data_IF_194584960558
#
_entry.id   IF_194584960558
#
_cell.length_a   1.000
_cell.length_b   1.000
_cell.length_c   1.000
_cell.angle_alpha   90.00
_cell.angle_beta   90.00
_cell.angle_gamma   90.00
#
_symmetry.space_group_name_H-M   'P 1'
#
loop_
_entity.id
_entity.type
_entity.pdbx_description
1 polymer ?
#
# COMPACT_ATOMS: atom_id res chain seq x y z
N UNK A 1 0.25 17.97 12.98
CA UNK A 1 0.57 16.66 12.20
C UNK A 1 -0.84 16.42 11.43
N UNK A 2 -0.03 15.66 10.53
CA UNK A 2 -1.11 15.26 9.26
C UNK A 2 -1.09 13.75 9.33
N UNK A 3 -2.63 13.48 8.92
CA UNK A 3 -2.80 12.10 8.73
C UNK A 3 -3.39 11.79 7.51
N UNK A 4 -3.20 11.13 6.03
CA UNK A 4 -3.68 10.95 5.00
C UNK A 4 -4.82 10.48 5.17
N UNK A 5 -6.05 10.18 4.61
CA UNK A 5 -7.13 9.43 4.44
C UNK A 5 -7.03 8.20 3.74
N UNK A 6 -7.04 6.90 4.37
CA UNK A 6 -6.87 5.75 3.87
C UNK A 6 -7.69 5.44 2.60
N UNK A 7 -8.74 6.32 2.80
CA UNK A 7 -9.56 5.95 1.37
C UNK A 7 -10.51 7.17 0.89
N UNK A 8 -11.26 7.13 -0.38
CA UNK A 8 -11.67 8.52 -0.72
C UNK A 8 -12.70 8.41 0.09
N UNK A 9 -13.44 7.70 0.57
CA UNK A 9 -14.68 7.76 1.34
C UNK A 9 -15.29 8.34 2.61
N UNK A 10 -13.52 9.08 2.96
CA UNK A 10 -13.47 9.82 4.33
C UNK A 10 -12.72 11.35 4.14
N UNK A 11 -12.36 12.00 4.82
CA UNK A 11 -11.47 13.07 4.32
C UNK A 11 -10.02 12.91 5.61
N UNK A 12 -9.07 13.13 5.12
CA UNK A 12 -7.80 13.17 5.96
C UNK A 12 -8.59 13.59 7.43
N UNK A 13 -6.81 13.43 8.02
CA UNK A 13 -7.30 14.11 9.61
C UNK A 13 -5.84 15.09 9.59
N UNK A 14 -6.36 15.96 10.34
CA UNK A 14 -5.51 17.01 11.23
C UNK A 14 -5.34 16.73 12.45
N UNK A 15 -4.16 16.99 13.49
CA UNK A 15 -3.69 16.81 14.76
C UNK A 15 -3.22 18.12 15.04
N UNK A 16 -3.36 19.03 16.22
CA UNK A 16 -2.83 19.98 16.90
C UNK A 16 -2.33 19.26 18.24
N UNK A 17 -0.90 18.93 18.37
CA UNK A 17 -0.35 18.98 19.18
C UNK A 17 1.02 19.45 20.01
N UNK A 18 0.87 19.21 21.25
CA UNK A 18 1.93 19.10 22.09
C UNK A 18 3.11 18.55 22.32
N UNK A 19 3.95 18.57 22.10
CA UNK A 19 5.11 17.85 22.25
C UNK A 19 6.06 18.16 23.27
N UNK A 20 6.07 17.56 24.25
CA UNK A 20 7.09 17.49 25.61
C UNK A 20 8.58 16.07 25.27
N UNK A 21 9.40 16.80 25.10
CA UNK A 21 10.40 16.22 25.49
C UNK A 21 11.60 16.33 26.18
N UNK A 22 12.08 14.91 27.40
CA UNK A 22 13.18 15.19 28.62
C UNK A 22 13.64 14.03 28.49
N UNK A 23 14.78 14.01 29.50
CA UNK A 23 15.56 13.18 29.58
C UNK A 23 15.73 12.65 31.08
N UNK A 24 14.96 11.51 31.38
CA UNK A 24 15.14 10.95 32.88
C UNK A 24 16.14 10.79 33.41
N UNK A 25 16.13 10.64 34.72
CA UNK A 25 17.56 10.32 36.15
C UNK A 25 18.08 9.18 35.54
N UNK A 26 17.71 8.80 34.94
CA UNK A 26 18.28 7.03 34.76
C UNK A 26 18.72 6.99 32.87
N UNK A 27 18.94 8.25 32.46
CA UNK A 27 19.51 8.77 30.88
C UNK A 27 18.37 8.40 29.62
N UNK A 28 17.48 7.65 30.07
CA UNK A 28 16.61 7.24 29.38
C UNK A 28 15.11 8.33 28.49
N UNK A 29 15.09 8.60 27.12
CA UNK A 29 14.45 9.52 27.06
C UNK A 29 12.63 9.45 26.78
N UNK A 30 12.16 10.12 27.31
CA UNK A 30 10.77 10.69 26.93
C UNK A 30 10.52 11.44 26.60
N UNK A 31 9.51 10.95 25.00
CA UNK A 31 9.08 12.11 24.87
C UNK A 31 7.25 11.90 24.79
N UNK A 32 6.67 13.08 25.32
CA UNK A 32 5.33 12.54 25.36
C UNK A 32 4.42 13.54 24.52
N UNK A 33 3.40 13.19 23.95
CA UNK A 33 2.31 13.76 23.36
C UNK A 33 1.00 14.05 23.01
N UNK A 34 0.21 15.37 23.17
CA UNK A 34 -1.17 15.07 23.60
C UNK A 34 -1.49 16.69 22.38
N UNK A 35 -3.05 16.12 22.31
CA UNK A 35 -3.62 17.31 21.99
C UNK A 35 -3.69 18.94 22.47
N UNK A 36 -3.50 19.64 21.73
CA UNK A 36 -4.50 21.15 22.28
C UNK A 36 -5.59 21.03 22.17
N UNK A 37 -6.26 20.90 23.24
CA UNK A 37 -7.83 20.84 23.43
C UNK A 37 -8.24 22.73 23.78
N UNK A 38 -9.07 23.00 23.26
CA UNK A 38 -10.02 24.64 23.20
C UNK A 38 -10.22 24.78 24.60
N UNK A 39 -9.38 24.80 25.69
CA UNK A 39 -9.44 24.80 27.05
C UNK A 39 -10.12 26.31 27.15
N UNK A 40 -11.58 26.59 28.23
CA UNK A 40 -11.76 28.21 27.48
C UNK A 40 -11.28 29.33 27.42
N UNK A 41 -9.88 29.52 27.12
CA UNK A 41 -9.17 30.77 26.82
C UNK A 41 -8.32 30.54 26.03
N UNK A 42 -8.00 29.26 25.39
CA UNK A 42 -7.42 29.80 24.39
C UNK A 42 -7.81 30.44 22.90
N UNK A 43 -6.78 30.38 21.93
CA UNK A 43 -7.09 30.40 20.41
C UNK A 43 -7.89 29.75 19.78
N UNK A 44 -9.19 29.89 19.74
CA UNK A 44 -9.96 28.93 18.40
C UNK A 44 -9.21 28.69 17.68
N UNK A 45 -8.44 27.66 17.01
CA UNK A 45 -7.91 27.11 16.51
C UNK A 45 -8.69 26.78 14.60
N UNK A 46 -8.45 27.67 13.38
CA UNK A 46 -9.23 27.48 12.50
C UNK A 46 -9.40 26.20 11.84
N UNK A 47 -10.53 25.62 11.67
CA UNK A 47 -10.31 24.51 10.31
C UNK A 47 -9.56 24.39 8.99
N UNK A 48 -8.86 23.31 9.07
CA UNK A 48 -7.96 23.19 7.86
C UNK A 48 -8.67 22.49 6.70
N UNK A 49 -8.90 23.11 5.63
CA UNK A 49 -9.93 22.87 4.32
C UNK A 49 -9.63 21.35 4.51
N UNK A 50 -10.44 20.69 3.76
CA UNK A 50 -10.40 19.09 3.54
C UNK A 50 -9.45 18.05 4.38
N UNK A 51 -9.87 18.70 6.20
CA UNK A 51 -9.17 18.04 7.12
C UNK A 51 -10.46 17.75 8.13
N UNK A 52 -10.55 16.63 8.84
CA UNK A 52 -11.36 16.64 9.59
C UNK A 52 -10.32 16.30 11.40
N UNK A 53 -10.81 17.46 12.41
CA UNK A 53 -9.62 17.36 13.26
C UNK A 53 -9.88 16.55 14.31
N UNK A 54 -8.79 15.36 14.34
CA UNK A 54 -8.76 14.56 15.21
C UNK A 54 -7.63 14.85 16.69
N UNK A 55 -8.40 14.11 17.78
CA UNK A 55 -7.53 14.02 18.88
C UNK A 55 -6.41 13.46 19.27
N UNK A 56 -5.10 13.41 19.29
CA UNK A 56 -4.26 12.68 19.90
C UNK A 56 -4.36 12.69 21.59
N UNK A 57 -5.50 11.62 22.67
CA UNK A 57 -4.98 11.37 23.63
C UNK A 57 -3.36 11.21 24.14
N UNK A 58 -3.23 11.15 25.73
CA UNK A 58 -1.77 11.00 26.36
C UNK A 58 -1.33 9.84 25.53
N UNK A 59 0.18 10.46 24.64
CA UNK A 59 0.44 9.37 23.77
C UNK A 59 1.82 9.50 24.04
N UNK A 60 3.09 9.25 22.89
CA UNK A 60 4.20 8.99 23.18
C UNK A 60 5.22 7.74 23.03
N UNK A 61 6.44 8.14 23.56
CA UNK A 61 7.38 7.16 23.67
C UNK A 61 8.17 7.25 24.84
N UNK A 62 8.71 5.93 25.19
CA UNK A 62 9.56 5.79 26.13
C UNK A 62 11.28 4.96 25.82
N UNK A 63 11.76 5.77 25.43
CA UNK A 63 13.13 5.19 24.79
C UNK A 63 14.16 5.15 26.20
N UNK A 64 14.65 3.44 25.96
CA UNK A 64 15.85 3.37 27.29
C UNK A 64 16.82 2.89 26.41
N UNK A 65 17.87 2.99 27.12
CA UNK A 65 19.26 2.29 26.65
C UNK A 65 19.11 0.82 27.20
N UNK A 66 19.71 -0.07 26.51
CA UNK A 66 19.61 -2.14 26.97
C UNK A 66 21.16 -2.09 26.72
N UNK A 67 21.89 -2.83 27.33
CA UNK A 67 23.29 -3.36 27.29
C UNK A 67 23.23 -4.13 25.74
N UNK A 68 24.37 -4.27 25.61
CA UNK A 68 24.78 -4.37 24.34
C UNK A 68 24.67 -3.61 23.27
N UNK A 69 24.38 -2.28 23.23
CA UNK A 69 24.11 -0.73 22.58
C UNK A 69 23.38 -1.19 21.62
N UNK A 70 22.13 -1.61 22.15
CA UNK A 70 20.64 -1.54 21.65
C UNK A 70 19.67 -0.44 22.49
N UNK A 71 18.72 -0.29 21.91
CA UNK A 71 17.30 0.48 22.81
C UNK A 71 16.51 -0.20 23.02
N UNK A 72 15.71 -0.30 24.07
CA UNK A 72 14.11 -0.68 23.61
C UNK A 72 13.27 0.57 23.53
N UNK A 73 12.52 0.72 22.97
CA UNK A 73 11.16 1.75 22.38
C UNK A 73 10.04 1.07 22.86
N UNK A 74 9.43 2.07 24.26
CA UNK A 74 7.77 1.80 23.85
C UNK A 74 6.75 2.90 23.32
N UNK A 75 6.35 3.02 22.97
CA UNK A 75 5.44 3.46 22.34
C UNK A 75 3.60 3.14 22.41
N UNK A 76 2.88 4.56 22.93
CA UNK A 76 1.44 4.25 23.32
C UNK A 76 1.07 5.37 22.42
N UNK A 77 0.43 4.89 21.18
CA UNK A 77 -0.15 5.73 20.59
C UNK A 77 -2.03 5.46 20.46
N UNK A 78 -2.85 6.50 21.38
CA UNK A 78 -3.94 6.52 21.62
C UNK A 78 -4.33 7.55 20.84
N UNK A 79 -5.59 7.56 19.88
CA UNK A 79 -6.34 8.80 18.70
C UNK A 79 -7.34 8.43 18.94
N UNK A 80 -8.41 9.50 19.01
CA UNK A 80 -9.68 9.85 18.80
C UNK A 80 -10.02 10.45 17.01
N UNK A 81 -10.30 9.99 16.63
CA UNK A 81 -9.93 10.01 14.98
C UNK A 81 -11.73 10.41 14.41
N UNK A 82 -12.24 10.99 14.85
CA UNK A 82 -13.79 11.67 14.76
C UNK A 82 -14.90 10.54 13.60
N UNK A 83 -14.73 9.34 14.31
CA UNK A 83 -15.54 7.91 13.45
C UNK A 83 -16.83 8.49 13.13
N UNK A 84 -17.56 9.50 13.87
CA UNK A 84 -18.74 9.81 13.53
C UNK A 84 -19.12 10.43 12.24
N UNK A 85 -17.66 11.26 11.81
CA UNK A 85 -17.91 11.79 10.71
C UNK A 85 -17.37 10.83 9.38
N UNK A 86 -17.30 9.68 9.36
CA UNK A 86 -17.21 9.02 8.46
C UNK A 86 -18.49 7.98 8.10
N UNK A 87 -18.91 7.41 6.88
CA UNK A 87 -19.66 6.69 6.59
C UNK A 87 -19.58 5.56 7.58
N UNK A 88 -21.08 4.80 8.01
CA UNK A 88 -20.95 3.97 8.77
C UNK A 88 -20.04 2.36 8.30
N UNK A 89 -20.14 2.45 6.96
CA UNK A 89 -19.36 1.17 6.88
C UNK A 89 -17.89 1.34 6.77
N UNK A 90 -16.95 2.44 6.73
CA UNK A 90 -15.67 2.76 7.73
C UNK A 90 -15.59 3.08 9.04
N UNK A 91 -16.78 3.68 9.95
CA UNK A 91 -16.73 3.60 10.98
C UNK A 91 -15.57 2.74 11.72
N UNK A 92 -15.59 1.09 11.40
CA UNK A 92 -14.62 0.40 12.39
C UNK A 92 -13.48 0.80 12.12
N UNK A 93 -13.01 1.54 10.75
CA UNK A 93 -11.28 1.83 10.64
C UNK A 93 -11.15 3.25 11.97
N UNK A 94 -12.33 4.23 11.88
CA UNK A 94 -11.87 5.36 13.12
C UNK A 94 -12.25 4.88 13.97
N UNK A 95 -12.88 3.96 14.76
CA UNK A 95 -13.07 3.43 16.34
C UNK A 95 -11.87 3.46 17.11
N UNK A 96 -10.74 2.77 16.21
CA UNK A 96 -9.64 2.04 16.93
C UNK A 96 -8.60 3.16 16.39
N UNK A 97 -7.36 3.00 17.15
CA UNK A 97 -5.90 3.82 16.61
C UNK A 97 -5.54 2.68 15.84
N UNK A 98 -5.50 1.32 16.38
CA UNK A 98 -4.61 0.21 16.05
C UNK A 98 -4.42 0.71 14.82
N UNK A 99 -5.45 0.17 13.43
CA UNK A 99 -4.74 0.20 12.52
C UNK A 99 -3.55 1.82 11.76
N UNK A 100 -4.32 2.87 12.22
CA UNK A 100 -4.16 4.08 11.58
C UNK A 100 -2.73 4.10 12.11
N UNK A 101 -2.47 4.21 13.01
CA UNK A 101 -1.38 4.04 14.19
C UNK A 101 -0.25 3.21 14.00
N UNK A 102 -0.59 2.11 13.78
CA UNK A 102 0.09 0.61 13.43
C UNK A 102 1.07 0.88 12.30
N UNK A 103 0.45 1.27 11.36
CA UNK A 103 0.92 1.78 10.15
C UNK A 103 1.84 2.49 9.96
N UNK A 104 1.76 3.90 10.88
CA UNK A 104 2.63 5.29 10.66
C UNK A 104 4.11 4.73 11.94
N UNK A 105 3.54 4.37 12.72
CA UNK A 105 4.68 3.82 13.85
C UNK A 105 5.63 2.56 12.86
N UNK A 106 4.94 1.73 12.64
CA UNK A 106 6.11 0.35 12.27
C UNK A 106 6.27 0.85 11.03
N UNK A 107 5.89 2.05 10.37
CA UNK A 107 6.96 3.05 9.12
C UNK A 107 7.81 3.30 9.95
N UNK A 108 7.23 3.94 10.51
CA UNK A 108 9.01 4.88 11.21
C UNK A 108 9.74 3.71 12.16
N UNK A 109 9.55 3.11 12.46
CA UNK A 109 10.50 1.90 13.19
C UNK A 109 11.09 1.32 11.92
N UNK A 110 10.33 0.79 10.91
CA UNK A 110 11.32 0.46 9.97
C UNK A 110 12.86 0.78 9.47
N UNK A 111 12.19 2.40 9.29
CA UNK A 111 12.65 3.43 8.85
C UNK A 111 13.95 3.65 9.95
N UNK A 112 14.07 3.48 10.82
CA UNK A 112 14.73 4.11 11.94
C UNK A 112 16.45 2.63 12.31
N UNK A 113 15.23 1.40 12.24
CA UNK A 113 16.03 0.14 12.14
C UNK A 113 17.16 0.10 10.21
N UNK A 114 16.25 0.77 9.59
CA UNK A 114 17.29 0.74 8.30
C UNK A 114 18.68 2.20 8.29
N UNK A 115 18.03 3.23 8.84
CA UNK A 115 19.07 4.04 8.98
C UNK A 115 20.37 3.41 10.09
N UNK A 116 19.84 2.66 11.21
CA UNK A 116 21.34 2.29 11.89
C UNK A 116 21.89 0.93 11.27
N UNK A 117 21.02 0.55 10.35
CA UNK A 117 22.01 -0.61 9.60
C UNK A 117 23.11 0.02 8.83
N UNK A 118 22.48 1.38 7.90
CA UNK A 118 23.42 1.90 6.59
C UNK A 118 24.83 2.57 7.27
N UNK A 119 24.04 3.26 8.83
CA UNK A 119 25.78 3.41 9.55
C UNK A 119 26.55 2.23 10.04
N UNK A 120 26.02 1.08 10.21
CA UNK A 120 27.26 0.21 10.65
C UNK A 120 27.54 -0.29 10.24
N UNK A 121 27.57 -0.48 8.38
CA UNK A 121 27.84 -1.64 7.29
C UNK A 121 27.81 -0.52 6.36
N UNK A 122 29.38 0.46 6.16
CA UNK A 122 29.32 1.65 5.03
C UNK A 122 30.03 0.82 3.63
N UNK A 123 30.56 -0.45 3.54
CA UNK A 123 31.61 -1.32 2.66
C UNK A 123 30.92 -2.70 2.21
N UNK A 124 29.84 -3.02 2.07
CA UNK A 124 28.99 -4.25 1.46
C UNK A 124 29.46 -3.48 -0.26
N UNK A 125 30.48 -3.88 -0.93
CA UNK A 125 31.18 -3.78 -2.59
C UNK A 125 30.54 -5.47 -2.96
N UNK A 126 28.67 -5.03 -3.73
CA UNK A 126 28.34 -5.66 -4.50
C UNK A 126 27.04 -5.26 -4.97
N UNK A 127 27.15 -5.42 -6.63
CA UNK A 127 25.56 -4.65 -6.96
C UNK A 127 24.44 -4.40 -6.58
N UNK A 128 24.35 -4.64 -6.05
CA UNK A 128 22.96 -4.36 -4.41
C UNK A 128 23.04 -2.80 -4.30
N UNK A 129 23.42 -2.07 -4.78
CA UNK A 129 23.48 -0.73 -4.74
C UNK A 129 22.37 0.52 -4.67
N UNK A 130 22.62 0.96 -3.83
CA UNK A 130 21.57 1.95 -2.79
C UNK A 130 20.18 1.91 -2.45
N UNK A 131 20.68 1.16 -1.44
CA UNK A 131 19.50 0.87 -0.28
C UNK A 131 18.48 2.58 0.22
N UNK A 132 19.72 3.08 0.53
CA UNK A 132 19.37 4.86 0.52
C UNK A 132 18.08 5.39 -0.84
N UNK A 133 18.64 5.34 -1.91
CA UNK A 133 17.77 5.28 -3.37
C UNK A 133 16.46 4.77 -3.20
N UNK A 134 16.55 3.43 -3.31
CA UNK A 134 15.30 2.57 -3.25
C UNK A 134 14.76 2.45 -2.05
N UNK A 135 15.06 3.13 -1.28
CA UNK A 135 14.00 4.06 0.18
C UNK A 135 13.63 5.21 -0.20
N UNK A 136 14.18 6.04 -0.70
CA UNK A 136 13.64 7.13 -1.49
C UNK A 136 12.93 6.96 -2.68
N UNK A 137 12.86 6.25 -3.20
CA UNK A 137 11.95 6.16 -4.24
C UNK A 137 10.36 5.07 -3.74
N UNK A 138 10.47 4.27 -2.68
CA UNK A 138 9.77 4.27 -1.63
C UNK A 138 8.78 4.60 -1.23
N UNK A 139 9.36 5.29 -0.83
CA UNK A 139 8.91 6.70 0.11
C UNK A 139 8.03 7.86 -0.85
N UNK A 140 8.64 8.11 -2.32
CA UNK A 140 8.11 8.58 -2.99
C UNK A 140 6.76 8.50 -3.55
N UNK A 141 6.99 6.84 -3.92
CA UNK A 141 5.70 6.08 -4.54
C UNK A 141 4.85 6.01 -3.43
N UNK A 142 5.17 5.77 -1.75
CA UNK A 142 3.75 5.80 -1.33
C UNK A 142 3.38 7.29 -0.99
N UNK A 143 4.22 8.12 -0.87
CA UNK A 143 3.28 9.37 -0.56
C UNK A 143 3.04 9.90 -1.73
N UNK A 144 3.51 9.67 -3.01
CA UNK A 144 2.36 10.33 -4.11
C UNK A 144 1.69 9.33 -4.42
N UNK A 145 1.24 7.86 -3.95
CA UNK A 145 -0.37 7.37 -4.13
C UNK A 145 -1.17 8.30 -3.26
N UNK A 146 -0.70 8.36 -1.92
CA UNK A 146 -1.70 8.62 -0.96
C UNK A 146 -2.54 10.59 -1.31
N UNK A 147 -1.01 10.98 -1.92
CA UNK A 147 -1.26 12.58 -2.77
C UNK A 147 -2.88 12.44 -3.79
N UNK A 148 -2.65 11.33 -4.10
CA UNK A 148 -3.14 10.82 -5.48
C UNK A 148 -5.02 10.95 -4.61
N UNK A 149 -4.58 9.91 -3.85
CA UNK A 149 -6.39 9.23 -2.93
C UNK A 149 -6.58 10.46 -2.57
N UNK A 150 -6.23 11.75 -1.89
CA UNK A 150 -6.64 12.82 -1.13
C UNK A 150 -6.80 13.62 -1.80
N UNK A 151 -6.16 14.04 -3.04
CA UNK A 151 -5.95 14.86 -4.04
C UNK A 151 -6.49 16.21 -3.05
N UNK A 152 -5.59 16.98 -2.30
CA UNK A 152 -5.80 18.40 -1.95
C UNK A 152 -5.96 19.77 -2.29
N UNK A 153 -6.70 20.39 -2.23
CA UNK A 153 -6.53 21.82 -2.94
C UNK A 153 -5.47 22.62 -3.05
N UNK A 154 -5.00 22.77 -1.69
CA UNK A 154 -3.32 23.26 -1.67
C UNK A 154 -2.57 22.71 -2.19
N UNK A 155 -2.80 21.28 -3.02
CA UNK A 155 -1.46 21.34 -3.17
C UNK A 155 -1.79 21.33 -4.98
N UNK A 156 -2.78 22.17 -5.26
CA UNK A 156 -3.44 22.42 -6.36
C UNK A 156 -4.37 21.27 -7.78
N UNK A 157 -4.88 20.39 -6.99
CA UNK A 157 -5.53 19.68 -7.35
C UNK A 157 -7.09 20.12 -7.46
N UNK A 158 -7.94 20.13 -8.67
CA UNK A 158 -9.21 20.62 -8.53
C UNK A 158 -10.20 19.61 -9.25
N UNK A 159 -11.54 19.47 -8.88
CA UNK A 159 -12.28 18.66 -9.10
C UNK A 159 -12.85 18.76 -10.99
N UNK A 160 -12.58 17.60 -11.51
CA UNK A 160 -13.67 18.06 -12.99
C UNK A 160 -14.93 18.23 -12.76
N UNK A 161 -15.73 18.48 -13.23
CA UNK A 161 -17.25 18.42 -13.44
C UNK A 161 -17.75 17.44 -13.83
N UNK A 162 -18.46 16.64 -12.41
CA UNK A 162 -19.18 15.76 -12.99
C UNK A 162 -20.96 15.63 -12.89
N UNK A 163 -21.67 15.03 -13.50
CA UNK A 163 -22.91 14.64 -13.27
C UNK A 163 -23.83 14.37 -12.05
N UNK A 164 -22.66 14.45 -11.54
CA UNK A 164 -22.56 13.59 -9.72
C UNK A 164 -23.44 11.96 -9.70
N UNK A 165 -23.14 11.67 -10.94
CA UNK A 165 -23.47 10.13 -11.56
C UNK A 165 -22.12 9.12 -11.28
N UNK A 166 -20.94 10.08 -11.12
CA UNK A 166 -20.01 8.80 -11.65
C UNK A 166 -19.31 8.62 -10.35
N UNK A 167 -19.23 6.61 -10.49
CA UNK A 167 -18.72 6.13 -9.31
C UNK A 167 -17.30 6.56 -9.08
N UNK A 168 -16.28 7.28 -10.09
CA UNK A 168 -15.37 7.40 -9.96
C UNK A 168 -14.92 9.06 -10.06
N UNK A 169 -14.22 9.17 -9.16
CA UNK A 169 -13.66 10.91 -8.81
C UNK A 169 -12.68 11.31 -9.53
N UNK A 170 -12.42 11.85 -10.61
CA UNK A 170 -11.79 12.85 -11.28
C UNK A 170 -11.06 14.12 -10.59
N UNK A 171 -9.58 14.10 -10.59
CA UNK A 171 -9.10 15.26 -10.44
C UNK A 171 -8.11 15.49 -11.18
N UNK A 172 -7.83 17.06 -11.60
CA UNK A 172 -6.83 17.34 -12.60
C UNK A 172 -5.91 18.20 -11.51
N UNK A 173 -4.84 18.17 -11.83
CA UNK A 173 -3.54 19.00 -11.17
C UNK A 173 -2.98 19.73 -12.19
N UNK A 174 -2.60 21.17 -12.40
CA UNK A 174 -2.67 22.16 -13.49
C UNK A 174 -1.26 22.73 -13.06
N UNK A 175 -0.78 22.84 -11.57
CA UNK A 175 0.37 23.01 -10.80
C UNK A 175 1.97 22.95 -11.58
N UNK A 176 2.44 23.84 -11.50
CA UNK A 176 4.55 23.62 -12.02
C UNK A 176 5.14 22.75 -11.24
N UNK A 177 4.63 22.55 -9.75
CA UNK A 177 5.33 22.03 -9.13
C UNK A 177 5.38 20.48 -9.53
N UNK A 178 4.36 20.00 -9.71
CA UNK A 178 4.29 18.81 -10.18
C UNK A 178 4.84 17.97 -11.89
N UNK A 179 5.23 19.35 -12.27
CA UNK A 179 5.49 19.24 -13.94
C UNK A 179 7.11 19.48 -13.49
N UNK A 180 7.62 20.05 -12.98
CA UNK A 180 9.58 20.66 -12.51
C UNK A 180 10.10 18.58 -13.11
N UNK A 181 9.99 18.13 -12.83
CA UNK A 181 10.45 16.38 -13.30
C UNK A 181 9.87 16.04 -14.79
N UNK A 182 8.89 16.37 -14.90
CA UNK A 182 8.21 15.89 -16.74
C UNK A 182 9.11 16.96 -18.00
N UNK A 183 9.79 18.24 -17.57
CA UNK A 183 9.96 19.21 -18.40
C UNK A 183 11.56 18.89 -18.96
N UNK A 184 11.53 17.98 -19.31
CA UNK A 184 12.41 18.13 -20.92
C UNK A 184 12.81 18.59 -21.74
N UNK A 185 13.44 19.74 -21.76
CA UNK A 185 14.16 20.70 -22.77
C UNK A 185 14.40 19.93 -23.96
N UNK A 186 13.61 19.48 -25.68
CA UNK A 186 14.08 19.37 -26.49
C UNK A 186 15.14 20.63 -26.87
N UNK A 187 16.26 19.73 -28.17
CA UNK A 187 17.43 20.49 -28.32
C UNK A 187 16.71 21.22 -29.73
N UNK A 188 15.22 21.17 -30.22
CA UNK A 188 14.56 21.43 -31.35
C UNK A 188 13.34 22.55 -31.02
N UNK A 189 13.31 23.37 -30.46
CA UNK A 189 12.24 24.33 -30.27
C UNK A 189 10.55 24.02 -30.11
N UNK A 190 10.49 22.75 -29.81
CA UNK A 190 8.98 22.35 -29.52
C UNK A 190 9.08 21.54 -28.17
N UNK A 191 8.26 22.27 -27.00
CA UNK A 191 7.85 21.55 -26.12
C UNK A 191 6.57 20.76 -25.74
N UNK A 192 7.17 19.45 -26.37
CA UNK A 192 5.73 18.15 -26.51
C UNK A 192 5.93 17.85 -24.60
N UNK A 193 5.26 19.05 -23.93
CA UNK A 193 5.56 18.72 -21.93
C UNK A 193 3.49 18.18 -22.21
N UNK A 194 3.74 17.52 -21.11
CA UNK A 194 2.55 16.74 -20.49
C UNK A 194 2.04 17.87 -19.33
N UNK A 195 1.19 19.09 -20.10
CA UNK A 195 0.96 20.08 -19.03
C UNK A 195 0.00 19.86 -17.80
N UNK A 196 -0.37 18.34 -17.55
CA UNK A 196 -0.99 18.55 -16.51
C UNK A 196 -1.34 16.99 -15.99
N UNK A 197 -1.64 16.94 -15.16
CA UNK A 197 -1.88 15.46 -14.14
C UNK A 197 -3.49 15.38 -13.92
N UNK A 198 -3.97 13.89 -14.79
CA UNK A 198 -5.68 13.69 -14.20
C UNK A 198 -5.03 12.44 -13.14
N UNK A 199 -5.97 12.53 -11.97
CA UNK A 199 -6.10 10.90 -11.06
C UNK A 199 -7.98 10.68 -11.42
N UNK A 200 -7.82 9.66 -11.55
CA UNK A 200 -9.07 8.89 -11.07
C UNK A 200 -8.75 8.20 -9.90
N UNK A 201 -9.81 8.21 -9.59
CA UNK A 201 -9.83 7.33 -7.99
C UNK A 201 -11.08 6.55 -7.45
N UNK A 202 -11.18 5.89 -6.81
CA UNK A 202 -12.60 5.48 -6.22
C UNK A 202 -12.21 4.03 -5.74
N UNK A 203 -13.27 4.32 -4.26
CA UNK A 203 -13.24 3.02 -3.42
C UNK A 203 -14.53 2.08 -3.54
N UNK A 204 -14.70 1.10 -3.39
CA UNK A 204 -15.54 0.07 -2.99
C UNK A 204 -15.26 -1.11 -1.94
N UNK A 205 -16.46 -1.89 -1.55
CA UNK A 205 -16.64 -2.50 -0.85
C UNK A 205 -16.20 -3.92 -1.25
N UNK A 206 -15.57 -4.90 -0.32
CA UNK A 206 -15.04 -6.21 -0.59
C UNK A 206 -15.76 -7.03 0.54
N UNK A 207 -16.39 -8.23 -0.19
CA UNK A 207 -17.04 -8.93 1.12
C UNK A 207 -16.07 -10.39 1.22
N UNK A 208 -15.67 -10.93 2.26
CA UNK A 208 -15.00 -11.85 2.34
C UNK A 208 -14.02 -12.47 1.61
N UNK A 209 -13.24 -11.70 1.22
CA UNK A 209 -11.93 -11.40 0.19
C UNK A 209 -10.26 -11.28 1.16
N UNK A 210 -10.18 -12.21 1.20
CA UNK A 210 -8.74 -11.97 1.84
C UNK A 210 -7.69 -10.76 1.72
N UNK A 211 -7.39 -9.30 2.01
CA UNK A 211 -5.80 -8.75 1.58
C UNK A 211 -5.75 -9.13 0.98
N UNK A 212 -4.89 -10.35 1.29
CA UNK A 212 -3.27 -10.57 0.67
C UNK A 212 -3.69 -11.46 -1.08
N UNK A 213 -4.49 -12.33 -1.08
CA UNK A 213 -5.04 -13.35 -1.72
C UNK A 213 -5.29 -12.08 -3.39
N UNK A 214 -6.51 -10.94 -2.90
CA UNK A 214 -6.63 -10.22 -3.94
C UNK A 214 -5.37 -8.99 -4.27
N UNK A 215 -4.76 -8.78 -3.69
CA UNK A 215 -3.34 -8.29 -3.46
C UNK A 215 -2.32 -8.71 -4.74
N UNK A 216 -2.15 -10.38 -4.33
CA UNK A 216 -1.33 -11.20 -4.72
C UNK A 216 -2.27 -11.54 -6.05
N UNK A 217 -3.14 -11.63 -6.53
CA UNK A 217 -3.45 -12.02 -7.64
C UNK A 217 -3.60 -10.38 -8.81
N UNK A 218 -3.76 -9.06 -8.33
CA UNK A 218 -3.08 -7.70 -9.02
C UNK A 218 -2.17 -7.65 -9.26
N UNK A 219 -1.28 -8.57 -8.19
CA UNK A 219 0.41 -8.42 -8.62
C UNK A 219 0.90 -9.17 -9.52
N UNK A 220 0.57 -10.88 -9.71
CA UNK A 220 0.73 -11.71 -10.42
C UNK A 220 0.36 -11.74 -11.71
N UNK A 221 -1.28 -11.34 -11.89
CA UNK A 221 -2.29 -11.19 -12.76
C UNK A 221 -2.60 -9.84 -13.81
N UNK A 222 -1.66 -8.80 -13.98
CA UNK A 222 -1.74 -7.48 -14.64
C UNK A 222 -2.68 -7.75 -15.91
N UNK A 223 -2.83 -8.46 -16.66
CA UNK A 223 -2.95 -8.43 -17.89
C UNK A 223 -4.21 -8.92 -18.20
N UNK A 224 -4.87 -9.86 -16.62
CA UNK A 224 -6.33 -10.05 -16.82
C UNK A 224 -7.26 -8.61 -16.34
N UNK A 225 -6.50 -7.66 -15.96
CA UNK A 225 -7.39 -6.45 -15.47
C UNK A 225 -6.66 -4.94 -15.95
N UNK A 226 -5.51 -4.94 -16.61
CA UNK A 226 -4.66 -3.62 -16.86
C UNK A 226 -4.79 -3.80 -18.33
N UNK A 227 -4.80 -2.77 -18.81
CA UNK A 227 -5.19 -2.71 -21.06
C UNK A 227 -3.80 -2.16 -21.09
N UNK A 228 -3.20 -2.90 -21.79
CA UNK A 228 -1.30 -2.67 -22.71
C UNK A 228 -1.14 -1.48 -22.81
N UNK A 229 -2.45 -1.14 -23.79
CA UNK A 229 -2.26 0.15 -24.63
C UNK A 229 -2.27 1.28 -23.58
N UNK A 230 -3.17 1.08 -22.11
CA UNK A 230 -2.87 2.17 -21.55
C UNK A 230 -2.24 2.65 -20.71
N UNK A 231 -1.30 1.22 -20.21
CA UNK A 231 -0.21 0.98 -20.04
C UNK A 231 0.93 1.94 -20.70
N UNK A 232 1.09 1.40 -22.33
CA UNK A 232 2.07 2.74 -22.94
C UNK A 232 1.50 3.54 -22.92
N UNK A 233 0.45 4.47 -22.99
CA UNK A 233 0.22 5.87 -22.71
C UNK A 233 0.46 6.37 -21.96
N UNK A 234 0.50 5.59 -20.56
CA UNK A 234 1.07 6.72 -19.75
C UNK A 234 2.82 6.06 -19.34
N UNK A 235 2.90 5.36 -20.33
CA UNK A 235 4.80 4.96 -19.64
C UNK A 235 4.96 6.45 -20.84
N UNK A 236 4.62 6.27 -22.08
CA UNK A 236 4.78 7.53 -23.10
C UNK A 236 4.63 8.62 -22.91
N UNK A 237 3.76 9.21 -21.83
CA UNK A 237 3.46 10.81 -20.97
C UNK A 237 4.44 10.79 -20.43
N UNK A 238 5.34 9.82 -19.71
CA UNK A 238 6.55 10.45 -18.84
C UNK A 238 7.66 10.15 -19.70
N UNK A 239 7.80 9.84 -21.00
CA UNK A 239 8.99 9.84 -21.64
C UNK A 239 8.98 10.64 -22.69
N UNK A 240 8.69 12.36 -22.69
CA UNK A 240 9.03 13.39 -23.02
C UNK A 240 10.54 13.27 -23.64
N UNK A 241 11.26 12.45 -23.95
CA UNK A 241 12.66 12.47 -25.19
C UNK A 241 12.54 11.36 -25.95
N UNK A 242 13.33 11.18 -27.24
CA UNK A 242 13.28 10.18 -28.43
C UNK A 242 14.82 9.73 -27.52
N UNK A 243 14.58 8.45 -26.76
CA UNK A 243 15.84 7.48 -26.58
C UNK A 243 16.04 6.67 -28.31
N UNK A 244 17.09 7.11 -28.05
CA UNK A 244 18.02 6.77 -29.11
C UNK A 244 18.94 5.22 -29.22
N UNK A 245 18.36 4.21 -29.28
CA UNK A 245 19.62 3.47 -29.91
C UNK A 245 19.72 1.36 -28.83
N UNK A 246 19.69 0.84 -29.64
CA UNK A 246 18.90 -0.04 -29.31
C UNK A 246 19.78 -1.78 -28.77
N UNK A 247 19.55 -2.91 -27.75
CA UNK A 247 20.32 -3.88 -27.94
C UNK A 247 19.74 -5.02 -27.80
N UNK A 248 19.93 -6.29 -28.82
CA UNK A 248 19.05 -7.05 -29.43
C UNK A 248 20.11 -8.28 -28.21
N UNK A 249 18.79 -8.98 -27.45
CA UNK A 249 19.24 -10.14 -27.29
C UNK A 249 17.37 -10.91 -27.79
N UNK A 250 17.86 -11.92 -28.60
CA UNK A 250 17.01 -12.84 -28.89
C UNK A 250 16.33 -13.87 -27.81
N UNK A 251 15.25 -13.77 -27.84
CA UNK A 251 14.13 -14.53 -26.72
C UNK A 251 12.79 -14.51 -26.77
N UNK A 252 11.83 -14.72 -27.59
CA UNK A 252 10.75 -14.04 -27.68
C UNK A 252 9.93 -15.29 -26.79
N UNK A 253 9.47 -14.23 -25.88
CA UNK A 253 8.14 -15.36 -24.69
C UNK A 253 7.32 -13.81 -24.09
N UNK A 254 6.33 -13.92 -25.07
CA UNK A 254 5.04 -12.56 -23.74
C UNK A 254 5.54 -13.13 -22.51
N UNK A 255 5.76 -11.94 -21.96
CA UNK A 255 5.86 -12.26 -20.53
C UNK A 255 5.83 -11.07 -19.44
N UNK A 256 5.67 -11.39 -18.67
CA UNK A 256 6.15 -10.02 -17.59
C UNK A 256 7.03 -10.63 -16.95
N UNK A 257 8.29 -9.50 -17.29
CA UNK A 257 9.62 -10.16 -16.22
C UNK A 257 10.16 -9.55 -14.95
N UNK A 258 9.96 -9.94 -14.36
CA UNK A 258 9.67 -9.40 -12.12
C UNK A 258 11.10 -9.51 -12.21
N UNK A 259 11.90 -8.19 -12.28
CA UNK A 259 13.04 -8.20 -11.65
C UNK A 259 12.75 -7.92 -9.63
N UNK A 260 13.27 -8.28 -8.95
CA UNK A 260 13.26 -7.86 -7.56
C UNK A 260 14.53 -6.77 -7.50
N UNK A 261 14.22 -5.89 -6.95
CA UNK A 261 14.97 -4.72 -6.68
C UNK A 261 15.69 -4.71 -4.81
N UNK A 262 14.58 -4.65 -4.01
CA UNK A 262 15.01 -5.09 -2.70
C UNK A 262 13.67 -5.84 -2.00
N UNK A 263 14.21 -6.23 -0.84
CA UNK A 263 13.33 -7.18 0.34
C UNK A 263 13.27 -6.28 1.19
N UNK A 264 12.39 -6.24 1.99
CA UNK A 264 12.66 -5.10 3.65
C UNK A 264 12.96 -6.63 4.27
N UNK A 265 14.12 -6.39 5.75
CA UNK A 265 14.65 -7.46 6.35
C UNK A 265 13.61 -8.59 6.40
N UNK A 266 12.33 -8.07 6.89
CA UNK A 266 11.01 -8.71 7.50
C UNK A 266 10.09 -9.22 6.45
N UNK A 267 10.41 -9.48 5.10
CA UNK A 267 9.67 -9.15 4.08
C UNK A 267 8.67 -8.82 3.97
N UNK A 268 8.00 -8.19 4.84
CA UNK A 268 6.69 -7.36 4.48
C UNK A 268 6.27 -6.56 3.73
N UNK A 269 7.29 -5.67 3.08
CA UNK A 269 7.53 -4.65 1.71
C UNK A 269 8.84 -5.02 0.91
N UNK A 270 8.54 -5.31 -0.35
CA UNK A 270 9.42 -5.46 -1.36
C UNK A 270 8.89 -4.48 -2.81
N UNK A 271 10.07 -4.53 -3.11
CA UNK A 271 9.89 -3.34 -4.49
C UNK A 271 10.27 -4.59 -5.83
N UNK A 272 9.88 -4.01 -7.36
CA UNK A 272 9.89 -4.65 -8.32
C UNK A 272 9.93 -3.86 -9.46
N UNK A 273 10.83 -4.37 -10.32
CA UNK A 273 10.73 -3.65 -11.44
C UNK A 273 9.79 -5.10 -12.89
N UNK A 274 8.53 -4.51 -13.22
CA UNK A 274 8.18 -5.32 -14.11
C UNK A 274 8.33 -4.35 -15.29
N UNK A 275 8.95 -5.16 -16.20
CA UNK A 275 9.34 -5.14 -17.79
C UNK A 275 8.20 -5.75 -18.12
N UNK A 276 7.37 -4.54 -19.02
CA UNK A 276 6.11 -4.95 -20.25
C UNK A 276 6.51 -5.12 -21.19
N UNK A 277 6.64 -5.94 -21.96
CA UNK A 277 6.95 -6.24 -23.17
C UNK A 277 5.42 -5.86 -24.30
N UNK A 278 5.79 -4.69 -24.85
CA UNK A 278 4.58 -4.58 -25.84
C UNK A 278 4.67 -5.16 -27.56
N UNK A 279 4.02 -6.19 -27.49
CA UNK A 279 3.78 -6.97 -28.95
C UNK A 279 2.80 -6.04 -29.21
N UNK A 280 3.16 -4.86 -30.65
CA UNK A 280 2.31 -4.00 -31.12
C UNK A 280 2.12 -4.64 -32.28
N UNK A 281 0.82 -4.36 -32.40
CA UNK A 281 -0.03 -5.25 -33.90
C UNK A 281 0.57 -4.55 -34.76
N UNK A 282 1.16 -5.46 -36.05
CA UNK A 282 1.73 -5.56 -36.62
C UNK A 282 1.30 -4.18 -38.36
N UNK A 283 1.26 -3.08 -38.08
CA UNK A 283 0.51 -2.28 -38.97
C UNK A 283 2.02 -1.50 -39.36
N UNK A 284 1.80 -1.52 -40.71
CA UNK A 284 3.03 -0.60 -41.39
C UNK A 284 3.45 0.20 -40.71
N UNK A 285 5.46 0.41 -41.27
CA UNK A 285 6.23 1.23 -41.38
C UNK A 285 6.76 1.03 -39.80
N UNK A 286 7.96 0.85 -39.61
CA UNK A 286 8.96 0.64 -38.75
C UNK A 286 8.41 1.37 -36.96
N UNK A 287 7.49 0.54 -35.91
CA UNK A 287 7.80 0.73 -34.70
C UNK A 287 9.14 -0.20 -34.38
N UNK A 288 9.90 0.35 -33.71
CA UNK A 288 10.64 -0.92 -32.38
C UNK A 288 9.80 -0.81 -31.10
N UNK A 289 10.13 -2.30 -31.03
CA UNK A 289 9.42 -2.27 -29.68
C UNK A 289 9.90 -1.75 -28.35
N UNK A 290 9.26 -0.73 -27.87
CA UNK A 290 9.43 0.40 -27.06
C UNK A 290 8.97 -0.51 -25.48
N UNK A 291 10.44 -1.15 -24.62
CA UNK A 291 10.27 -1.70 -23.39
C UNK A 291 9.65 -0.96 -22.21
N UNK A 292 8.71 -0.74 -21.99
CA UNK A 292 7.92 -0.59 -20.94
C UNK A 292 8.02 -0.45 -19.30
N UNK A 293 8.60 0.15 -18.56
CA UNK A 293 9.24 -0.35 -16.90
C UNK A 293 8.27 0.27 -15.78
N UNK A 294 7.52 -0.09 -15.26
CA UNK A 294 7.02 -0.03 -14.11
C UNK A 294 7.79 -0.66 -12.73
N UNK A 295 7.74 0.72 -11.95
CA UNK A 295 8.15 0.20 -10.78
C UNK A 295 7.34 -0.17 -10.03
N UNK A 296 7.13 -0.58 -9.39
CA UNK A 296 6.09 -1.55 -8.17
C UNK A 296 6.48 -1.91 -6.69
N UNK A 297 5.78 -1.46 -6.07
CA UNK A 297 5.76 -1.69 -4.28
C UNK A 297 4.57 -2.29 -4.01
N UNK A 298 5.04 -3.64 -3.09
CA UNK A 298 4.41 -4.07 -2.72
C UNK A 298 4.38 -4.43 -0.93
N UNK A 299 2.97 -4.19 -0.42
CA UNK A 299 3.00 -4.15 0.98
C UNK A 299 1.71 -5.63 1.93
N UNK A 300 2.26 -5.94 2.67
CA UNK A 300 1.26 -6.34 3.29
C UNK A 300 1.01 -8.12 2.80
N UNK A 301 1.43 -8.73 1.95
CA UNK A 301 1.90 -10.01 1.55
C UNK A 301 1.59 -11.14 2.39
N UNK A 302 2.28 -11.28 3.50
CA UNK A 302 1.50 -12.35 4.24
C UNK A 302 0.33 -12.51 5.12
N UNK A 303 -0.40 -13.21 5.00
CA UNK A 303 -1.97 -14.03 5.18
C UNK A 303 -1.58 -13.67 6.67
N UNK A 304 -0.67 -14.07 7.45
CA UNK A 304 -0.40 -13.97 9.24
C UNK A 304 -0.80 -13.17 9.89
N UNK A 305 -0.49 -11.96 8.75
CA UNK A 305 -0.32 -10.64 9.82
C UNK A 305 -1.55 -9.99 9.99
N UNK A 306 -1.97 -10.46 11.10
CA UNK A 306 -3.28 -9.55 11.30
C UNK A 306 -3.49 -8.30 11.59
N UNK A 307 -4.97 -7.97 10.66
CA UNK A 307 -4.84 -6.38 11.07
C UNK A 307 -4.23 -5.64 10.38
N UNK A 308 -3.18 -5.96 9.27
CA UNK A 308 -2.60 -5.26 8.35
C UNK A 308 -3.35 -4.63 6.57
N UNK A 309 -2.82 -3.56 6.12
CA UNK A 309 -2.97 -3.07 5.15
C UNK A 309 -2.34 -3.67 4.06
N UNK A 310 -2.85 -4.11 3.18
CA UNK A 310 -2.57 -4.29 1.87
C UNK A 310 -1.85 -3.42 0.53
N UNK A 311 -1.21 -3.89 -0.05
CA UNK A 311 -0.98 -2.10 -0.70
C UNK A 311 -0.20 -2.81 -1.91
N UNK A 312 -0.51 -2.14 -3.65
CA UNK A 312 0.40 -2.81 -4.77
C UNK A 312 0.42 -0.93 -5.36
N UNK A 313 1.46 -0.17 -5.16
CA UNK A 313 1.46 0.96 -5.30
C UNK A 313 2.61 0.58 -7.17
N UNK A 314 2.49 1.29 -8.23
CA UNK A 314 3.43 0.99 -9.10
C UNK A 314 3.34 2.20 -9.72
N UNK A 315 4.71 3.08 -10.53
CA UNK A 315 4.95 4.24 -11.32
C UNK A 315 5.58 3.65 -12.64
N UNK A 316 4.71 4.31 -13.88
CA UNK A 316 6.02 4.50 -15.45
C UNK A 316 7.13 4.64 -14.52
N UNK A 317 8.37 4.14 -15.11
CA UNK A 317 9.56 4.75 -15.05
C UNK A 317 10.89 4.53 -16.04
N UNK A 318 11.71 5.27 -16.10
CA UNK A 318 12.48 5.27 -17.81
C UNK A 318 13.95 4.19 -17.22
N UNK A 319 14.05 3.59 -18.36
CA UNK A 319 15.16 2.74 -18.04
C UNK A 319 16.82 3.32 -17.27
N UNK A 320 16.25 4.86 -17.72
CA UNK A 320 17.86 5.53 -16.64
C UNK A 320 17.89 5.17 -15.26
N UNK A 321 16.67 5.10 -14.58
CA UNK A 321 15.84 5.17 -13.20
C UNK A 321 16.96 6.31 -12.24
N UNK A 322 16.50 7.61 -13.03
CA UNK A 322 16.93 8.50 -12.47
C UNK A 322 16.25 9.19 -10.83
N UNK A 323 17.25 9.48 -9.60
CA UNK A 323 16.91 9.30 -8.89
C UNK A 323 15.79 10.56 -8.38
N UNK A 324 16.01 11.69 -9.39
CA UNK A 324 15.16 12.99 -9.57
C UNK A 324 13.70 12.73 -10.75
N UNK A 325 13.68 11.59 -11.27
CA UNK A 325 12.90 11.55 -12.30
C UNK A 325 11.13 11.58 -12.01
N UNK A 326 10.32 12.30 -12.34
CA UNK A 326 8.99 12.59 -12.03
C UNK A 326 8.49 11.36 -11.63
N UNK A 327 7.56 10.70 -10.88
CA UNK A 327 6.92 9.99 -10.81
C UNK A 327 5.21 9.94 -10.59
N UNK A 328 4.40 9.52 -11.13
CA UNK A 328 2.94 9.32 -10.91
C UNK A 328 2.37 7.77 -10.28
N UNK A 329 2.75 7.50 -9.08
CA UNK A 329 1.81 6.60 -8.27
C UNK A 329 0.71 5.87 -8.60
N UNK A 330 0.35 5.19 -9.38
CA UNK A 330 -1.18 4.22 -9.57
C UNK A 330 -1.19 3.28 -8.96
N UNK A 331 -2.16 2.69 -8.34
CA UNK A 331 -2.32 1.25 -7.70
C UNK A 331 -3.59 1.28 -6.78
N UNK A 332 -3.29 0.08 -6.14
CA UNK A 332 -4.22 -0.27 -5.21
C UNK A 332 -3.97 -0.64 -3.62
N UNK A 333 -4.86 -0.25 -2.85
CA UNK A 333 -4.78 -0.12 -1.45
C UNK A 333 -6.15 -0.91 -0.91
N UNK A 334 -6.03 -2.42 0.09
CA UNK A 334 -7.07 -2.95 0.87
C UNK A 334 -6.79 -2.73 2.27
N UNK A 335 -7.69 -2.58 2.58
CA UNK A 335 -8.14 -2.47 4.50
C UNK A 335 -8.98 -3.58 4.95
N UNK A 336 -8.73 -4.65 5.82
CA UNK A 336 -10.02 -4.66 6.62
C UNK A 336 -10.37 -3.99 7.17
N UNK A 337 -11.87 -3.97 7.28
CA UNK A 337 -12.83 -3.76 8.36
C UNK A 337 -13.23 -3.88 9.57
N UNK A 338 -12.64 -5.56 9.32
CA UNK A 338 -13.43 -6.19 10.48
C UNK A 338 -11.69 -6.58 11.60
N UNK A 339 -11.22 -5.69 12.22
CA UNK A 339 -10.78 -5.96 13.19
C UNK A 339 -11.00 -6.86 14.05
N UNK A 340 -10.93 -7.65 13.98
CA UNK A 340 -11.55 -9.19 14.90
C UNK A 340 -10.60 -9.11 16.53
N UNK A 341 -11.16 -7.65 17.13
CA UNK A 341 -12.00 -7.64 18.61
C UNK A 341 -12.94 -8.21 18.26
N UNK A 342 -13.06 -9.50 18.95
CA UNK A 342 -13.67 -10.79 20.17
C UNK A 342 -13.60 -8.99 21.44
N UNK A 343 -14.71 -8.28 21.54
CA UNK A 343 -15.00 -7.93 22.46
C UNK A 343 -15.13 -8.26 24.25
N UNK A 344 -13.82 -8.53 24.36
CA UNK A 344 -13.61 -9.70 25.92
C UNK A 344 -14.94 -9.67 27.03
N UNK A 345 -15.54 -10.11 26.39
CA UNK A 345 -16.89 -10.50 27.31
C UNK A 345 -15.70 -11.09 28.78
N UNK A 346 -16.70 -9.91 29.78
CA UNK A 346 -16.02 -9.88 31.17
C UNK A 346 -15.66 -11.17 31.87
N UNK A 347 -16.54 -12.71 31.00
CA UNK A 347 -16.07 -13.50 31.81
C UNK A 347 -14.48 -14.15 31.13
N UNK A 348 -13.82 -13.46 30.39
CA UNK A 348 -12.35 -13.43 30.30
C UNK A 348 -11.37 -13.13 30.98
N UNK A 349 -11.89 -12.35 31.98
CA UNK A 349 -10.72 -11.16 32.84
C UNK A 349 -11.32 -12.85 34.30
N UNK A 350 -12.12 -12.63 34.65
CA UNK A 350 -12.56 -13.73 35.34
C UNK A 350 -11.68 -15.40 34.94
N UNK A 351 -11.43 -15.68 34.08
CA UNK A 351 -10.61 -17.00 33.73
C UNK A 351 -9.34 -16.77 33.79
N UNK A 352 -9.04 -15.76 33.81
CA UNK A 352 -7.10 -15.20 34.25
C UNK A 352 -7.02 -15.25 35.50
N UNK A 353 -8.12 -14.66 36.51
CA UNK A 353 -7.61 -15.10 37.96
C UNK A 353 -8.00 -16.33 38.67
N UNK A 354 -8.72 -17.15 37.78
CA UNK A 354 -9.49 -18.92 38.10
C UNK A 354 -7.31 -19.32 37.80
N UNK A 355 -6.57 -18.95 36.75
CA UNK A 355 -5.53 -19.78 35.89
C UNK A 355 -4.39 -19.18 37.41
N UNK A 356 -4.60 -18.69 38.36
CA UNK A 356 -3.46 -18.16 39.54
C UNK A 356 -3.50 -19.39 40.50
N UNK A 357 -5.10 -19.99 40.33
CA UNK A 357 -4.99 -21.05 41.84
C UNK A 357 -4.15 -22.33 41.50
N UNK A 358 -2.78 -22.71 41.81
CA UNK A 358 -2.35 -23.65 41.61
C UNK A 358 -2.80 -24.86 42.33
N UNK A 359 -2.97 -25.97 41.39
CA UNK A 359 -3.71 -27.04 41.60
C UNK A 359 -3.38 -28.33 40.33
N UNK A 360 -3.19 -29.74 40.54
CA UNK A 360 -2.39 -30.25 39.56
C UNK A 360 -3.14 -30.53 38.82
N UNK A 361 -2.53 -30.73 37.28
CA UNK A 361 -2.63 -31.63 35.95
C UNK A 361 -3.69 -32.35 35.78
N UNK A 362 -5.03 -31.93 34.92
CA UNK A 362 -5.97 -32.65 34.31
C UNK A 362 -5.84 -31.90 32.97
N UNK A 363 -5.46 -32.98 31.76
CA UNK A 363 -5.60 -32.73 30.59
C UNK A 363 -7.13 -32.20 30.05
N UNK A 364 -7.57 -31.50 29.62
CA UNK A 364 -8.34 -30.56 28.69
C UNK A 364 -8.26 -30.04 27.35
N UNK A 365 -8.49 -30.63 26.36
CA UNK A 365 -8.18 -30.46 24.78
C UNK A 365 -9.11 -29.18 24.49
N UNK A 366 -8.53 -27.97 24.42
CA UNK A 366 -9.45 -26.87 23.86
C UNK A 366 -10.37 -27.50 22.07
N UNK A 367 -11.40 -28.08 22.20
CA UNK A 367 -12.14 -28.02 21.44
C UNK A 367 -12.45 -26.80 20.58
N UNK A 368 -12.59 -26.47 19.28
CA UNK A 368 -13.86 -25.61 18.21
C UNK A 368 -13.80 -24.17 18.51
N UNK A 369 -12.65 -23.39 18.29
CA UNK A 369 -12.77 -22.35 17.94
C UNK A 369 -12.77 -22.26 16.43
N UNK A 370 -14.16 -22.90 16.02
CA UNK A 370 -14.62 -22.62 14.34
C UNK A 370 -15.75 -22.28 14.55
N UNK A 371 -16.16 -21.50 15.10
CA UNK A 371 -17.67 -20.42 14.93
C UNK A 371 -17.18 -18.81 15.23
N UNK A 372 -16.58 -18.14 14.54
CA UNK A 372 -16.82 -16.91 14.12
C UNK A 372 -17.05 -16.15 12.47
N UNK A 373 -17.60 -16.89 11.99
CA UNK A 373 -18.30 -16.70 10.54
C UNK A 373 -18.71 -15.22 10.19
N UNK A 374 -18.31 -14.06 11.01
CA UNK A 374 -18.26 -12.93 10.93
C UNK A 374 -18.01 -12.58 9.32
N UNK A 375 -19.23 -11.82 8.76
CA UNK A 375 -18.49 -11.32 6.90
C UNK A 375 -17.82 -9.97 7.25
N UNK A 376 -16.45 -10.68 6.66
CA UNK A 376 -15.19 -10.25 6.61
C UNK A 376 -15.15 -9.26 5.71
N UNK A 377 -15.52 -8.07 6.12
CA UNK A 377 -15.39 -6.72 5.03
C UNK A 377 -13.91 -6.08 5.11
N UNK A 378 -13.75 -5.74 3.57
CA UNK A 378 -12.53 -4.82 3.50
C UNK A 378 -12.50 -3.87 2.16
N UNK A 379 -12.77 -2.45 2.46
CA UNK A 379 -12.46 -1.75 1.68
C UNK A 379 -11.23 -1.45 0.80
N UNK A 380 -11.63 -1.42 -1.00
CA UNK A 380 -10.46 -1.49 -1.41
C UNK A 380 -10.64 -0.26 -2.52
N UNK A 381 -9.45 0.66 -2.16
CA UNK A 381 -8.87 2.26 -2.79
C UNK A 381 -8.10 2.02 -3.83
N UNK A 382 -9.03 2.42 -5.31
CA UNK A 382 -8.42 2.57 -6.21
C UNK A 382 -7.94 4.11 -6.71
N UNK A 383 -6.69 4.30 -7.15
CA UNK A 383 -5.70 5.84 -7.68
C UNK A 383 -4.93 5.64 -8.74
N UNK A 384 -5.35 5.96 -9.72
CA UNK A 384 -4.36 5.97 -11.25
C UNK A 384 -4.19 7.51 -11.76
N UNK A 385 -2.69 7.64 -11.84
CA UNK A 385 -2.43 8.94 -12.62
C UNK A 385 -2.10 9.08 -13.87
N UNK A 386 -2.73 9.54 -14.84
CA UNK A 386 -2.33 10.03 -16.27
C UNK A 386 -1.95 11.53 -16.42
N UNK A 387 -0.54 11.39 -17.07
CA UNK A 387 -0.22 12.83 -17.59
C UNK A 387 -0.38 13.50 -19.52
N UNK A 388 -0.89 14.32 -18.81
CA UNK A 388 -1.47 14.35 -20.26
C UNK A 388 -1.65 16.34 -20.49
N UNK A 389 -1.72 16.06 -22.24
CA UNK A 389 -2.04 17.84 -22.55
C UNK A 389 -3.07 18.19 -22.42
N UNK A 390 -3.57 19.59 -21.88
CA UNK A 390 -4.24 20.30 -21.55
C UNK A 390 -5.69 19.91 -22.63
N UNK A 391 -5.19 20.48 -23.77
CA UNK A 391 -6.31 20.42 -25.00
C UNK A 391 -6.79 18.75 -24.86
N UNK A 392 -6.31 17.77 -24.58
CA UNK A 392 -7.17 16.38 -24.43
C UNK A 392 -7.46 16.12 -23.02
N UNK A 393 -7.88 16.50 -22.42
CA UNK A 393 -8.29 17.11 -20.78
C UNK A 393 -9.62 16.03 -21.11
N UNK A 394 -10.54 16.32 -21.64
CA UNK A 394 -12.16 15.58 -22.01
C UNK A 394 -11.61 14.36 -22.00
N UNK A 395 -11.18 13.78 -23.34
CA UNK A 395 -10.26 12.45 -23.98
C UNK A 395 -9.97 11.72 -23.10
N UNK A 396 -8.81 12.22 -21.83
CA UNK A 396 -7.78 11.82 -21.09
C UNK A 396 -8.93 10.97 -19.73
N UNK A 397 -9.69 11.83 -19.69
CA UNK A 397 -11.06 12.13 -18.13
C UNK A 397 -11.94 10.90 -18.83
N UNK A 398 -12.35 10.87 -20.16
CA UNK A 398 -13.02 9.56 -20.14
C UNK A 398 -12.34 8.24 -20.42
N UNK A 399 -11.06 8.52 -20.81
CA UNK A 399 -10.10 6.94 -21.29
C UNK A 399 -10.02 6.22 -19.13
N UNK A 400 -9.54 7.75 -19.18
CA UNK A 400 -9.35 7.33 -17.51
C UNK A 400 -10.73 6.86 -16.59
N UNK A 401 -11.55 7.34 -16.40
CA UNK A 401 -12.71 7.18 -16.08
C UNK A 401 -13.48 5.20 -16.79
N UNK A 402 -13.35 5.29 -17.95
CA UNK A 402 -13.49 4.00 -18.59
C UNK A 402 -12.66 2.70 -18.13
N UNK A 403 -11.35 2.84 -17.57
CA UNK A 403 -10.04 2.60 -17.37
C UNK A 403 -10.43 1.82 -16.43
N UNK A 404 -10.56 2.40 -15.25
CA UNK A 404 -11.17 2.89 -13.45
C UNK A 404 -12.36 1.94 -13.40
N UNK A 405 -13.16 1.62 -14.23
CA UNK A 405 -14.36 1.55 -14.28
C UNK A 405 -14.47 -0.13 -14.98
N UNK A 406 -13.22 -0.62 -15.56
CA UNK A 406 -12.88 -1.49 -16.44
C UNK A 406 -12.25 -2.56 -15.45
N UNK A 407 -11.48 -1.75 -14.30
CA UNK A 407 -10.71 -2.64 -13.46
C UNK A 407 -11.12 -2.63 -12.31
N UNK A 408 -12.29 -2.12 -11.47
CA UNK A 408 -13.18 -1.85 -10.85
C UNK A 408 -14.42 -3.34 -11.12
N UNK A 409 -14.69 -3.80 -12.29
CA UNK A 409 -15.63 -4.79 -12.72
C UNK A 409 -15.08 -5.99 -12.95
N UNK A 410 -12.98 -5.78 -13.27
CA UNK A 410 -12.35 -7.04 -12.92
C UNK A 410 -12.05 -7.74 -11.84
N UNK A 411 -11.91 -6.49 -11.01
CA UNK A 411 -11.62 -6.84 -9.77
C UNK A 411 -12.97 -7.29 -9.16
N UNK A 412 -13.82 -6.84 -9.05
CA UNK A 412 -15.37 -7.72 -8.83
C UNK A 412 -15.52 -8.91 -9.08
N UNK A 413 -15.05 -9.42 -10.18
CA UNK A 413 -15.57 -10.62 -10.98
C UNK A 413 -14.36 -11.80 -10.30
N UNK A 414 -13.26 -11.53 -9.61
CA UNK A 414 -12.33 -12.08 -9.13
C UNK A 414 -12.52 -12.19 -7.42
N UNK A 415 -13.30 -11.31 -6.98
CA UNK A 415 -13.38 -11.11 -5.70
C UNK A 415 -14.47 -12.01 -5.36
N UNK A 416 -15.56 -11.82 -6.30
CA UNK A 416 -16.63 -13.08 -6.08
C UNK A 416 -16.05 -14.29 -6.40
N UNK A 417 -15.20 -14.72 -7.35
CA UNK A 417 -14.62 -16.29 -7.20
C UNK A 417 -13.73 -16.52 -5.94
N UNK A 418 -12.80 -15.62 -5.46
CA UNK A 418 -12.03 -15.75 -4.10
C UNK A 418 -12.90 -15.64 -3.10
N UNK A 419 -14.11 -14.99 -3.15
CA UNK A 419 -15.16 -14.96 -2.05
C UNK A 419 -15.79 -16.57 -1.62
N UNK A 420 -15.34 -17.25 -0.20
CA UNK A 420 -15.71 -18.50 -0.15
C UNK A 420 -17.09 -18.56 0.00
N UNK A 421 -17.56 -19.03 -1.06
CA UNK A 421 -18.98 -20.03 -1.15
C UNK A 421 -19.35 -20.63 -0.04
N UNK A 422 -20.46 -20.46 0.67
CA UNK A 422 -21.23 -20.67 1.55
C UNK A 422 -21.95 -22.20 1.14
N UNK A 423 -20.90 -23.31 0.39
CA UNK A 423 -21.40 -24.44 0.52
C UNK A 423 -20.63 -25.09 1.75
N UNK A 424 -21.91 -25.51 2.85
CA UNK A 424 -21.44 -26.79 3.72
C UNK A 424 -20.30 -26.86 4.40
N UNK A 425 -20.20 -26.70 5.37
CA UNK A 425 -18.67 -28.17 5.84
C UNK A 425 -19.14 -30.03 5.36
N UNK A 426 -17.99 -29.90 4.43
CA UNK A 426 -17.05 -30.99 4.11
C UNK A 426 -16.56 -31.38 3.01
N UNK A 427 -15.18 -30.87 2.93
CA UNK A 427 -14.51 -30.44 1.90
C UNK A 427 -12.72 -30.00 2.24
N UNK A 428 -12.15 -30.67 2.85
CA UNK A 428 -10.70 -30.41 3.35
C UNK A 428 -10.23 -30.33 2.46
N UNK A 429 -9.49 -28.93 2.28
CA UNK A 429 -8.14 -28.38 1.29
C UNK A 429 -7.70 -29.35 0.79
N UNK A 430 -8.15 -30.17 -0.37
CA UNK A 430 -6.85 -30.81 -1.31
C UNK A 430 -6.00 -29.85 -1.47
N UNK A 431 -4.20 -30.12 -1.70
CA UNK A 431 -3.50 -29.32 -1.77
C UNK A 431 -3.54 -29.38 -3.76
N UNK A 432 -2.91 -28.70 -4.33
CA UNK A 432 -3.25 -28.75 -5.73
C UNK A 432 -2.70 -29.64 -6.16
N UNK A 433 -2.96 -30.50 -7.45
CA UNK A 433 -2.17 -31.77 -7.54
C UNK A 433 -0.69 -31.52 -8.15
N UNK A 434 0.13 -31.35 -7.42
CA UNK A 434 1.48 -31.38 -7.48
C UNK A 434 2.07 -32.86 -8.63
N UNK A 435 3.02 -32.37 -9.30
CA UNK A 435 3.32 -33.48 -10.08
C UNK A 435 3.30 -34.57 -9.89
N UNK A 436 2.18 -36.03 -10.36
CA UNK A 436 2.76 -37.49 -9.77
C UNK A 436 4.45 -37.37 -9.37
N UNK A 437 5.01 -37.55 -9.98
CA UNK A 437 6.35 -37.42 -9.47
C UNK A 437 6.80 -37.04 -8.17
N UNK A 438 6.56 -35.98 -7.95
CA UNK A 438 6.50 -35.18 -6.52
C UNK A 438 6.02 -35.62 -6.02
N UNK A 439 4.87 -36.40 -5.60
CA UNK A 439 4.15 -37.23 -4.43
C UNK A 439 4.39 -38.31 -4.46
N UNK A 440 5.46 -38.92 -5.45
CA UNK A 440 6.04 -40.41 -5.26
C UNK A 440 6.98 -40.33 -4.57
N UNK A 441 7.99 -39.33 -5.06
CA UNK A 441 9.34 -38.84 -4.46
C UNK A 441 9.00 -38.60 -2.95
N UNK A 442 8.36 -37.38 -2.18
CA UNK A 442 7.92 -37.21 -0.83
C UNK A 442 7.37 -38.69 -0.11
N UNK A 443 6.94 -40.06 -1.00
CA UNK A 443 6.21 -41.51 -0.39
C UNK A 443 7.42 -41.76 -0.23
N UNK A 444 8.49 -41.88 -0.95
CA UNK A 444 9.77 -42.67 -1.17
C UNK A 444 10.55 -42.41 -0.41
N UNK A 445 10.89 -40.62 0.09
CA UNK A 445 11.42 -40.09 1.42
C UNK A 445 11.00 -40.48 2.75
N UNK A 446 9.95 -40.39 2.69
CA UNK A 446 9.25 -40.57 3.86
C UNK A 446 9.14 -42.06 4.21
N UNK A 447 9.08 -42.97 3.51
CA UNK A 447 9.67 -44.70 3.86
C UNK A 447 11.33 -44.78 3.79
N UNK A 448 11.76 -44.32 3.97
CA UNK A 448 13.21 -44.50 3.67
C UNK A 448 13.81 -44.42 5.04
N UNK A 449 13.29 -43.32 5.91
CA UNK A 449 13.20 -43.08 7.23
C UNK A 449 12.77 -44.00 8.48
N UNK A 450 11.44 -45.30 7.72
CA UNK A 450 10.93 -45.97 8.81
C UNK A 450 11.65 -47.72 8.31
N UNK A 451 13.08 -47.25 8.02
CA UNK A 451 13.67 -48.60 8.30
C UNK A 451 14.98 -48.41 9.02
N UNK A 452 14.86 -47.57 10.03
CA UNK A 452 16.29 -47.88 11.10
C UNK A 452 15.14 -47.81 12.86
N UNK A 453 14.67 -49.06 13.09
CA UNK A 453 15.15 -49.05 14.78
C UNK A 453 15.18 -50.64 14.35
#
# INVERSE_FOLDING_TARGET
>A
MQLYAPTTLAPARDFWLLRYTSVLEDGSLVVCERSLNNTQNGPTMPPVQNFVRAEMLPSGYLIRACEGGGSIIHVVDHMELEPWSVPEVLRPLYESSTLLAQKTTMAALRHLRQISQDVSQPNATGWGRRPAALRALSQRLSKGFNEAVNGFTDEGWSMLESDGIDDVTLLVNSSPSKMMGVNLSYPNGFPSVSNAVLCAKASMLLQNVPPAILLRFLREHRSEWADSSIDAYSAAAIKAGPCSLPVSRAGSFGGQVILPLAHTIEHEEFMEVIKLENMGHYRDDMIMPVDIFLLQLCSGVDENAIGTCAELVFAPIDASFSDDAPILPSGFRIIPLDSGMDTPSPNRTLDLASALEVGPTGNRASGDNASNSGNRKSVMTIAFQFAFEMHLQENVAAMARQYVRSIIASVQRVALALSPSNFGSHAGFRPPPGSPEAQTLARWICQSYRCVI
#
